data_IF_389275966008
#
_entry.id   IF_389275966008
#
_cell.length_a   1.000
_cell.length_b   1.000
_cell.length_c   1.000
_cell.angle_alpha   90.00
_cell.angle_beta   90.00
_cell.angle_gamma   90.00
#
_symmetry.space_group_name_H-M   'P 1'
#
loop_
_entity.id
_entity.type
_entity.pdbx_description
1 polymer ?
#
# COMPACT_ATOMS: atom_id res chain seq x y z
N UNK A 1 19.66 7.56 -12.51
CA UNK A 1 19.94 8.80 -13.48
C UNK A 1 21.14 8.33 -14.58
N UNK A 2 22.03 7.62 -14.43
CA UNK A 2 22.31 7.15 -15.78
C UNK A 2 21.94 6.55 -17.08
N UNK A 3 20.89 5.65 -16.73
CA UNK A 3 19.93 4.97 -18.01
C UNK A 3 18.87 5.99 -18.99
N UNK A 4 18.37 6.91 -18.14
CA UNK A 4 17.54 8.21 -18.47
C UNK A 4 18.44 8.95 -19.40
N UNK A 5 19.46 9.42 -19.19
CA UNK A 5 20.38 10.15 -19.69
C UNK A 5 20.77 9.48 -21.24
N UNK A 6 21.06 8.24 -21.04
CA UNK A 6 21.68 7.28 -22.63
C UNK A 6 20.41 6.95 -23.21
N UNK A 7 19.67 6.78 -22.57
CA UNK A 7 18.07 6.84 -23.69
C UNK A 7 18.03 8.27 -24.31
N UNK A 8 18.19 9.17 -23.97
CA UNK A 8 17.49 10.19 -24.46
C UNK A 8 18.89 10.93 -25.53
N UNK A 9 20.12 10.36 -25.21
CA UNK A 9 21.23 10.66 -26.24
C UNK A 9 21.05 9.48 -27.38
N UNK A 10 20.03 8.54 -27.66
CA UNK A 10 20.31 7.79 -28.24
C UNK A 10 18.50 8.75 -29.39
N UNK A 11 17.92 8.98 -28.31
CA UNK A 11 16.63 9.55 -29.21
C UNK A 11 17.03 11.15 -29.57
N UNK A 12 17.70 12.04 -29.04
CA UNK A 12 18.47 13.06 -29.94
C UNK A 12 19.57 13.07 -30.69
N UNK A 13 20.08 11.94 -31.28
CA UNK A 13 20.53 11.42 -32.35
C UNK A 13 22.27 11.56 -31.90
N UNK A 14 22.49 11.42 -30.89
CA UNK A 14 23.67 10.79 -29.75
C UNK A 14 24.43 9.24 -30.13
N UNK A 15 25.38 9.49 -30.51
CA UNK A 15 26.28 8.32 -30.67
C UNK A 15 25.96 7.15 -29.67
N UNK A 16 25.25 6.19 -29.64
CA UNK A 16 24.88 4.96 -28.56
C UNK A 16 24.73 3.98 -28.90
N UNK A 17 25.28 2.61 -28.88
CA UNK A 17 24.38 1.50 -29.10
C UNK A 17 23.10 1.14 -28.58
N UNK A 18 22.13 0.90 -29.22
CA UNK A 18 20.19 0.67 -28.49
C UNK A 18 20.93 -0.94 -27.25
N UNK A 19 21.76 -1.85 -27.97
CA UNK A 19 21.86 -3.17 -27.03
C UNK A 19 22.76 -2.74 -25.72
N UNK A 20 23.44 -2.11 -25.85
CA UNK A 20 24.47 -1.66 -24.67
C UNK A 20 22.65 -0.80 -24.10
N UNK A 21 22.25 0.00 -24.12
CA UNK A 21 21.15 0.57 -23.03
C UNK A 21 20.40 -0.48 -22.74
N UNK A 22 20.43 -1.61 -23.25
CA UNK A 22 18.78 -2.17 -23.28
C UNK A 22 19.63 -3.63 -22.23
N UNK A 23 20.53 -4.26 -22.23
CA UNK A 23 22.30 -4.26 -21.81
C UNK A 23 22.24 -3.91 -20.02
N UNK A 24 22.17 -2.69 -20.25
CA UNK A 24 22.71 -2.32 -18.72
C UNK A 24 21.41 -2.06 -17.80
N UNK A 25 20.22 -1.74 -18.85
CA UNK A 25 19.02 -2.00 -17.81
C UNK A 25 18.58 -2.86 -17.75
N UNK A 26 18.61 -3.86 -18.09
CA UNK A 26 18.75 -5.70 -17.63
C UNK A 26 19.29 -5.73 -16.76
N UNK A 27 20.23 -5.36 -16.55
CA UNK A 27 22.32 -5.85 -15.48
C UNK A 27 21.12 -4.86 -14.33
N UNK A 28 20.95 -4.16 -14.60
CA UNK A 28 20.20 -3.04 -13.00
C UNK A 28 18.64 -3.91 -12.58
N UNK A 29 18.18 -4.47 -13.31
CA UNK A 29 17.06 -4.87 -12.59
C UNK A 29 17.31 -6.47 -12.18
N UNK A 30 18.20 -7.30 -12.71
CA UNK A 30 18.86 -7.80 -12.27
C UNK A 30 19.70 -8.36 -11.05
N UNK A 31 20.52 -7.20 -10.33
CA UNK A 31 20.95 -6.74 -9.51
C UNK A 31 20.01 -5.86 -8.38
N UNK A 32 19.09 -5.47 -8.93
CA UNK A 32 17.67 -5.14 -7.79
C UNK A 32 17.45 -6.20 -7.27
N UNK A 33 17.16 -7.16 -8.00
CA UNK A 33 16.04 -8.28 -8.18
C UNK A 33 17.11 -9.13 -6.60
N UNK A 34 18.24 -9.66 -6.93
CA UNK A 34 19.03 -10.13 -6.33
C UNK A 34 19.30 -9.43 -4.93
N UNK A 35 19.08 -8.58 -4.74
CA UNK A 35 19.29 -7.33 -3.09
C UNK A 35 18.50 -7.21 -2.81
N UNK A 36 17.13 -7.06 -3.39
CA UNK A 36 15.81 -6.82 -2.51
C UNK A 36 15.32 -8.51 -2.79
N UNK A 37 15.32 -9.15 -3.25
CA UNK A 37 14.80 -10.42 -3.57
C UNK A 37 15.17 -12.01 -3.65
N UNK A 38 15.94 -12.10 -2.52
CA UNK A 38 17.23 -13.32 -2.53
C UNK A 38 16.25 -14.30 -2.77
N UNK A 39 14.83 -14.35 -2.35
CA UNK A 39 14.56 -15.89 -2.66
C UNK A 39 14.44 -16.30 -4.12
N UNK A 40 14.06 -14.88 -5.03
CA UNK A 40 14.14 -14.99 -6.66
C UNK A 40 15.44 -15.72 -7.33
N UNK A 41 15.63 -17.17 -6.88
CA UNK A 41 16.88 -17.96 -7.12
C UNK A 41 16.57 -18.27 -8.44
N UNK A 42 17.46 -18.36 -9.65
CA UNK A 42 17.68 -18.33 -10.78
C UNK A 42 17.32 -17.19 -12.12
N UNK A 43 16.64 -16.08 -11.30
CA UNK A 43 16.63 -15.05 -12.32
C UNK A 43 17.77 -14.95 -13.13
N UNK A 44 17.48 -14.91 -14.74
CA UNK A 44 18.72 -14.62 -15.86
C UNK A 44 18.83 -12.86 -16.19
N UNK A 45 19.31 -12.63 -16.22
CA UNK A 45 19.84 -11.40 -16.94
C UNK A 45 19.57 -10.52 -18.12
N UNK A 46 18.62 -11.10 -18.08
CA UNK A 46 18.14 -10.85 -20.22
C UNK A 46 16.64 -10.87 -19.91
N UNK A 47 16.34 -9.38 -20.39
CA UNK A 47 14.65 -9.19 -20.85
C UNK A 47 13.76 -10.26 -20.68
N UNK A 48 13.89 -11.35 -22.30
CA UNK A 48 13.19 -12.06 -22.40
C UNK A 48 12.83 -13.12 -21.33
N UNK A 49 13.53 -13.71 -20.68
CA UNK A 49 14.39 -15.01 -19.37
C UNK A 49 13.91 -14.03 -18.79
N UNK A 50 13.66 -12.39 -17.84
CA UNK A 50 13.21 -11.76 -16.90
C UNK A 50 11.64 -12.07 -16.68
N UNK A 51 11.13 -11.48 -18.13
CA UNK A 51 9.59 -11.44 -18.34
C UNK A 51 9.62 -13.07 -18.17
N UNK A 52 9.87 -14.22 -18.68
CA UNK A 52 9.11 -15.59 -18.45
C UNK A 52 9.18 -15.98 -17.19
N UNK A 53 10.64 -15.92 -16.28
CA UNK A 53 11.09 -16.36 -14.70
C UNK A 53 9.57 -15.61 -14.23
N UNK A 54 9.23 -14.53 -14.92
CA UNK A 54 7.96 -13.95 -13.27
C UNK A 54 6.90 -13.98 -13.85
N UNK A 55 6.59 -14.12 -15.07
CA UNK A 55 4.81 -15.15 -15.59
C UNK A 55 4.61 -16.31 -14.78
N UNK A 56 5.79 -16.87 -14.71
CA UNK A 56 5.99 -18.44 -14.03
C UNK A 56 6.20 -18.35 -12.64
N UNK A 57 6.71 -17.48 -12.14
CA UNK A 57 6.62 -17.11 -10.73
C UNK A 57 5.52 -17.16 -9.94
N UNK A 58 5.07 -17.83 -9.01
CA UNK A 58 4.56 -18.35 -7.94
C UNK A 58 4.38 -17.90 -6.74
N UNK A 59 4.40 -16.90 -6.30
CA UNK A 59 4.96 -16.27 -4.92
C UNK A 59 4.24 -17.45 -3.68
N UNK A 60 4.67 -17.41 -2.56
CA UNK A 60 4.23 -18.22 -1.80
C UNK A 60 3.75 -17.54 -0.41
N UNK A 61 2.29 -17.51 -0.80
CA UNK A 61 2.04 -15.99 -0.10
C UNK A 61 0.83 -17.05 1.10
N UNK A 62 1.31 -16.54 2.19
CA UNK A 62 0.81 -17.53 3.30
C UNK A 62 -0.23 -16.21 3.95
N UNK A 63 -1.45 -16.43 3.77
CA UNK A 63 -2.70 -15.68 3.99
C UNK A 63 -2.97 -16.40 5.33
N UNK A 64 -2.80 -15.85 6.49
CA UNK A 64 -3.82 -15.93 7.52
C UNK A 64 -5.08 -15.45 7.89
N UNK A 65 -6.64 -15.94 7.48
CA UNK A 65 -7.49 -15.48 7.91
C UNK A 65 -7.62 -14.95 9.00
N UNK A 66 -7.91 -13.71 9.69
CA UNK A 66 -7.70 -12.97 10.27
C UNK A 66 -9.53 -12.94 11.16
N UNK A 67 -9.59 -13.89 11.26
CA UNK A 67 -11.56 -13.80 11.57
C UNK A 67 -12.14 -12.99 13.22
N UNK A 68 -12.31 -11.42 12.72
CA UNK A 68 -12.50 -11.23 14.19
C UNK A 68 -13.82 -11.92 14.78
N UNK A 69 -13.70 -12.25 15.94
CA UNK A 69 -14.30 -12.68 16.99
C UNK A 69 -15.43 -11.82 17.83
N UNK A 70 -16.59 -11.44 17.83
CA UNK A 70 -16.92 -10.22 18.13
C UNK A 70 -17.06 -10.76 20.07
N UNK A 71 -16.61 -9.85 20.67
CA UNK A 71 -16.55 -10.22 21.95
C UNK A 71 -18.21 -10.30 22.36
N UNK A 72 -18.05 -11.04 23.80
CA UNK A 72 -19.76 -11.48 24.27
C UNK A 72 -20.67 -9.83 24.71
N UNK A 73 -19.99 -9.07 24.84
CA UNK A 73 -20.05 -7.51 25.58
C UNK A 73 -19.48 -6.39 24.89
N UNK A 74 -19.59 -5.36 24.50
CA UNK A 74 -18.99 -4.15 24.18
C UNK A 74 -19.77 -3.80 23.16
N UNK A 75 -18.83 -2.71 22.21
CA UNK A 75 -19.44 -2.39 20.74
C UNK A 75 -17.91 -2.20 20.28
N UNK A 76 -18.27 -2.45 19.20
CA UNK A 76 -17.29 -2.25 17.62
C UNK A 76 -17.52 -0.96 17.09
N UNK A 77 -16.33 -0.38 16.97
CA UNK A 77 -15.69 0.82 16.33
C UNK A 77 -15.07 0.84 15.29
N UNK A 78 -15.93 0.39 13.65
CA UNK A 78 -15.36 0.59 12.79
C UNK A 78 -14.54 2.00 12.51
N UNK A 79 -13.54 2.12 11.45
CA UNK A 79 -13.06 3.28 11.44
C UNK A 79 -12.10 3.09 9.72
N UNK A 80 -12.27 4.83 8.85
CA UNK A 80 -11.58 4.39 7.65
C UNK A 80 -11.20 5.80 7.34
N UNK A 81 -10.06 6.21 7.33
CA UNK A 81 -9.37 7.51 6.48
C UNK A 81 -8.86 7.21 5.12
N UNK A 82 -9.41 8.04 4.26
CA UNK A 82 -8.65 8.39 3.00
C UNK A 82 -8.13 9.71 2.71
N UNK A 83 -7.45 10.05 1.97
CA UNK A 83 -6.49 11.05 1.93
C UNK A 83 -6.25 11.12 -0.25
N UNK A 84 -6.37 12.21 -0.24
CA UNK A 84 -5.97 12.25 -1.51
C UNK A 84 -4.34 12.45 -2.01
N UNK A 85 -3.52 12.91 -1.25
CA UNK A 85 -2.41 13.16 -0.82
C UNK A 85 -1.55 13.57 0.59
N UNK A 86 -0.25 13.40 0.26
CA UNK A 86 0.51 13.31 2.17
C UNK A 86 1.24 14.89 1.60
N UNK A 87 0.58 15.48 2.81
CA UNK A 87 -0.49 15.52 3.29
C UNK A 87 -1.51 16.32 2.22
N UNK A 88 -3.00 16.31 2.89
CA UNK A 88 -3.72 16.85 1.54
C UNK A 88 -5.39 16.63 2.14
N UNK A 89 -6.15 17.24 1.09
CA UNK A 89 -7.63 17.18 1.38
C UNK A 89 -8.10 15.17 1.90
N UNK A 90 -8.77 15.36 2.97
CA UNK A 90 -8.73 13.80 3.64
C UNK A 90 -10.40 13.73 3.97
N UNK A 91 -10.61 12.79 4.40
CA UNK A 91 -12.03 12.39 4.81
C UNK A 91 -11.70 11.07 5.59
N UNK A 92 -12.46 11.62 7.44
CA UNK A 92 -11.98 10.18 7.98
C UNK A 92 -13.78 9.88 8.41
N UNK A 93 -14.17 8.57 8.66
CA UNK A 93 -15.23 7.94 8.91
C UNK A 93 -15.50 7.02 10.36
N UNK A 94 -16.23 6.82 11.27
CA UNK A 94 -16.55 5.57 11.88
C UNK A 94 -17.58 5.37 12.13
N UNK A 95 -18.17 4.06 12.51
CA UNK A 95 -19.02 3.86 12.94
C UNK A 95 -19.46 2.83 14.12
N UNK A 96 -20.44 3.04 14.84
CA UNK A 96 -20.42 2.02 15.94
C UNK A 96 -21.38 0.85 15.84
N UNK A 97 -21.28 -0.25 16.11
CA UNK A 97 -22.39 -1.25 16.57
C UNK A 97 -22.07 -2.10 17.92
N UNK A 98 -23.55 -2.42 17.90
CA UNK A 98 -23.45 -2.85 19.51
C UNK A 98 -22.89 -4.31 19.04
N UNK A 99 -23.12 -5.52 20.11
CA UNK A 99 -22.31 -7.00 20.22
C UNK A 99 -23.18 -7.92 19.20
N UNK A 100 -24.47 -7.38 18.41
CA UNK A 100 -25.21 -7.99 18.03
C UNK A 100 -24.91 -7.45 16.48
N UNK A 101 -24.09 -6.71 16.00
CA UNK A 101 -24.18 -5.83 14.84
C UNK A 101 -24.73 -5.19 14.73
N UNK A 102 -25.95 -5.11 15.55
CA UNK A 102 -26.85 -3.63 14.83
C UNK A 102 -26.33 -2.53 15.15
N UNK A 103 -26.50 -1.43 14.00
CA UNK A 103 -26.21 -0.21 14.05
C UNK A 103 -26.34 0.51 15.09
N UNK A 104 -25.70 1.77 16.01
CA UNK A 104 -25.94 2.48 16.64
C UNK A 104 -25.67 4.11 16.25
N UNK A 105 -24.06 4.40 15.52
CA UNK A 105 -23.93 5.61 15.09
C UNK A 105 -22.70 5.49 13.96
N UNK A 106 -23.19 6.21 13.14
CA UNK A 106 -21.93 6.74 12.33
C UNK A 106 -21.41 8.25 12.13
N UNK A 107 -20.13 8.52 11.99
CA UNK A 107 -20.08 10.48 11.82
C UNK A 107 -18.75 9.99 10.47
N UNK A 108 -18.80 10.83 9.29
CA UNK A 108 -17.94 11.26 9.04
C UNK A 108 -17.93 12.82 8.45
N UNK A 109 -16.38 13.00 8.77
CA UNK A 109 -16.26 14.45 8.44
C UNK A 109 -15.18 14.73 7.42
N UNK A 110 -14.61 15.60 6.99
CA UNK A 110 -13.98 16.10 5.83
C UNK A 110 -13.02 16.51 6.58
N UNK A 111 -11.28 16.76 6.37
CA UNK A 111 -10.46 17.43 7.11
C UNK A 111 -9.54 17.41 5.93
N UNK A 112 -8.86 18.98 6.05
CA UNK A 112 -8.24 19.24 4.82
C UNK A 112 -7.13 19.51 5.63
N UNK A 113 -5.56 19.23 4.81
CA UNK A 113 -4.32 19.12 5.40
C UNK A 113 -3.54 17.82 6.15
N UNK A 114 -4.09 17.13 6.09
CA UNK A 114 -3.28 15.64 7.19
C UNK A 114 -3.28 14.74 6.05
N UNK A 115 -1.27 14.05 6.91
CA UNK A 115 -1.20 12.91 6.01
C UNK A 115 -1.98 11.57 5.67
N UNK A 116 -1.87 10.83 4.98
CA UNK A 116 -2.96 9.32 4.95
C UNK A 116 -2.62 8.83 5.67
N UNK A 117 -1.63 8.63 6.52
CA UNK A 117 -1.51 8.12 8.06
C UNK A 117 -2.31 8.69 9.13
N UNK A 118 -2.04 9.93 9.68
CA UNK A 118 -3.45 11.01 10.41
C UNK A 118 -4.34 10.59 9.87
N UNK A 119 -4.86 10.46 8.82
CA UNK A 119 -6.46 10.01 8.47
C UNK A 119 -6.76 8.82 8.83
N UNK A 120 -5.99 7.47 8.57
CA UNK A 120 -6.03 6.86 9.28
C UNK A 120 -6.69 6.61 10.75
N UNK A 121 -5.65 7.02 11.64
CA UNK A 121 -5.45 6.98 12.66
C UNK A 121 -7.13 7.68 13.80
N UNK A 122 -6.76 9.13 13.41
CA UNK A 122 -7.73 9.82 13.52
C UNK A 122 -9.36 9.44 14.02
N UNK A 123 -10.16 8.82 13.20
CA UNK A 123 -11.32 8.14 13.11
C UNK A 123 -11.11 7.07 14.50
N UNK A 124 -9.88 6.63 14.94
CA UNK A 124 -10.17 6.03 15.70
C UNK A 124 -9.99 6.19 17.12
N UNK A 125 -9.69 8.08 17.58
CA UNK A 125 -10.01 8.45 18.61
C UNK A 125 -11.04 9.30 18.74
N UNK A 126 -11.58 9.85 17.53
CA UNK A 126 -12.85 10.26 17.45
C UNK A 126 -14.06 9.56 18.08
N UNK A 127 -14.09 8.30 17.06
CA UNK A 127 -15.15 7.26 17.58
C UNK A 127 -14.73 6.64 19.01
N UNK A 128 -13.50 6.41 19.66
CA UNK A 128 -13.59 6.20 21.11
C UNK A 128 -13.80 7.60 21.89
N UNK A 129 -13.37 8.61 21.59
CA UNK A 129 -13.86 9.75 22.34
C UNK A 129 -16.24 9.74 22.28
N UNK A 130 -16.55 9.16 21.32
CA UNK A 130 -17.74 9.33 20.66
C UNK A 130 -18.28 8.24 21.63
N UNK A 131 -17.21 7.06 21.72
CA UNK A 131 -17.81 5.80 22.63
C UNK A 131 -18.23 6.46 24.12
N UNK A 132 -17.45 7.02 24.55
CA UNK A 132 -17.18 7.79 26.02
C UNK A 132 -18.16 8.86 26.27
N UNK A 133 -18.95 9.54 25.36
CA UNK A 133 -19.66 11.06 24.86
C UNK A 133 -20.87 10.33 25.30
N UNK A 134 -21.07 9.00 25.07
CA UNK A 134 -22.89 8.37 24.64
C UNK A 134 -22.48 6.86 25.71
N UNK A 135 -21.60 7.11 26.60
CA UNK A 135 -21.49 6.23 27.62
C UNK A 135 -21.39 4.85 27.43
N UNK A 136 -21.41 4.71 26.48
CA UNK A 136 -20.90 2.98 25.37
C UNK A 136 -19.49 2.58 26.00
N UNK A 137 -18.79 3.05 26.90
CA UNK A 137 -17.41 2.37 27.63
C UNK A 137 -16.91 1.97 28.90
N UNK A 138 -18.25 1.81 29.70
CA UNK A 138 -18.84 1.43 31.06
C UNK A 138 -18.73 -0.20 31.19
#
# INVERSE_FOLDING_TARGET
MKNWKRRNTIVHGGIMARSRVIYEINLNLYHMDKVRYPWLKNILATWPHIVQFLEGYRPHVVCRPLQWRCPPQGHKCNTDGASTSNPGLSSIAFCIRNNRDDFIYACASRIVDITNICAEAKPIWDGIEHCVMINLCL
#
